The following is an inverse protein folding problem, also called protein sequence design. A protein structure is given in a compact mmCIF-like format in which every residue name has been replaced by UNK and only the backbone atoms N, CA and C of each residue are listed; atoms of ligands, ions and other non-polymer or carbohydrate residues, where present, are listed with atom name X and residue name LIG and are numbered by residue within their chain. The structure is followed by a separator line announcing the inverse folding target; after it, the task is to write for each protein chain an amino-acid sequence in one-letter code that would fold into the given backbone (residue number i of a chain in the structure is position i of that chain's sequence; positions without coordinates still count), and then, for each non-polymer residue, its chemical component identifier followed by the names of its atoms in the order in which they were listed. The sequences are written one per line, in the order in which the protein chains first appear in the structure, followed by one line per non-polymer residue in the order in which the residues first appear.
data_IF_961839124416
#
_entry.id   IF_961839124416
#
_cell.length_a   1.000
_cell.length_b   1.000
_cell.length_c   1.000
_cell.angle_alpha   90.00
_cell.angle_beta   90.00
_cell.angle_gamma   90.00
#
_symmetry.space_group_name_H-M   'P 1'
#
loop_
_entity.id
_entity.type
_entity.pdbx_description
1 polymer ?
#
# COMPACT_ATOMS: atom_id res chain seq x y z
N UNK A 1 -14.86 -15.31 4.01
CA UNK A 1 -16.13 -13.77 4.04
C UNK A 1 -15.54 -12.74 3.96
N UNK A 2 -16.04 -11.94 2.56
CA UNK A 2 -15.32 -10.92 1.99
C UNK A 2 -15.39 -9.73 3.16
N UNK A 3 -14.42 -8.80 3.19
CA UNK A 3 -14.31 -7.77 4.18
C UNK A 3 -14.16 -6.27 3.31
N UNK A 4 -14.71 -5.68 3.74
CA UNK A 4 -14.65 -4.19 2.87
C UNK A 4 -14.65 -2.73 3.90
N UNK A 5 -13.69 -2.27 3.34
CA UNK A 5 -13.18 -1.08 3.80
C UNK A 5 -13.26 0.03 3.50
N UNK A 6 -13.65 1.33 3.50
CA UNK A 6 -13.65 2.63 3.14
C UNK A 6 -12.73 3.06 3.81
N UNK A 7 -11.72 3.92 3.50
CA UNK A 7 -10.69 4.46 3.92
C UNK A 7 -10.72 5.62 3.20
N UNK A 8 -10.24 6.90 3.81
CA UNK A 8 -10.00 8.41 3.24
C UNK A 8 -8.59 8.47 3.44
N UNK A 9 -7.78 8.65 2.98
CA UNK A 9 -6.23 8.76 3.19
C UNK A 9 -6.52 10.70 2.99
N UNK A 10 -5.66 11.33 4.20
CA UNK A 10 -5.09 12.66 4.03
C UNK A 10 -3.68 12.73 4.98
N UNK A 11 -2.96 13.02 4.39
CA UNK A 11 -1.43 13.33 4.48
C UNK A 11 -1.12 14.69 4.74
N UNK A 12 -0.62 15.18 6.15
CA UNK A 12 -0.27 16.14 6.64
C UNK A 12 1.61 16.34 6.85
N UNK A 13 2.35 15.49 6.35
CA UNK A 13 3.63 15.52 6.97
C UNK A 13 4.85 15.27 5.97
N UNK A 14 5.97 15.96 6.04
CA UNK A 14 6.69 16.74 5.57
C UNK A 14 8.37 15.35 5.00
N UNK A 15 8.05 14.02 5.51
CA UNK A 15 8.53 13.47 5.54
C UNK A 15 7.65 12.04 4.85
N UNK A 16 8.61 11.19 4.14
CA UNK A 16 7.92 10.03 3.82
C UNK A 16 8.08 8.96 4.56
N UNK A 17 6.48 8.03 5.14
CA UNK A 17 6.62 6.94 6.13
C UNK A 17 6.66 5.62 5.03
N UNK A 18 7.45 4.71 5.21
CA UNK A 18 7.31 3.71 4.41
C UNK A 18 6.03 2.52 5.04
N UNK A 19 5.57 2.06 4.34
CA UNK A 19 4.65 0.97 5.60
C UNK A 19 4.09 -0.19 4.19
N UNK A 20 3.60 -1.04 4.89
CA UNK A 20 2.96 -2.16 4.28
C UNK A 20 1.31 -2.14 4.63
N UNK A 21 0.64 -3.51 3.85
CA UNK A 21 -0.59 -3.61 4.56
C UNK A 21 -1.00 -5.02 4.50
N UNK A 22 -1.36 -5.38 4.99
CA UNK A 22 -1.60 -7.18 4.90
C UNK A 22 -3.11 -7.44 5.35
N UNK A 23 -3.66 -8.33 4.86
CA UNK A 23 -2.97 -9.15 3.92
C UNK A 23 -3.33 -8.37 2.27
N UNK A 24 -3.03 -9.47 1.25
CA UNK A 24 -3.62 -9.51 -0.28
C UNK A 24 -4.50 -8.35 -0.45
N UNK A 25 -4.59 -7.54 -0.92
CA UNK A 25 -5.88 -6.65 -1.19
C UNK A 25 -6.25 -5.92 -2.65
N UNK A 26 -7.51 -5.55 -2.93
CA UNK A 26 -7.93 -4.89 -3.90
C UNK A 26 -8.09 -3.26 -3.74
N UNK A 27 -7.64 -1.81 -4.17
CA UNK A 27 -8.07 -1.15 -3.62
C UNK A 27 -8.81 -0.31 -5.06
N UNK A 28 -9.88 0.28 -4.89
CA UNK A 28 -10.36 0.93 -5.92
C UNK A 28 -10.52 2.62 -5.02
N UNK A 29 -9.86 3.72 -6.27
CA UNK A 29 -9.73 5.12 -6.26
C UNK A 29 -11.00 5.96 -6.31
N UNK A 30 -11.58 6.34 -5.38
CA UNK A 30 -13.37 6.61 -5.73
C UNK A 30 -13.53 7.90 -5.64
N UNK A 31 -12.26 9.16 -4.86
CA UNK A 31 -12.00 10.23 -5.28
C UNK A 31 -10.86 10.19 -5.39
N UNK A 32 -9.86 11.73 -5.55
CA UNK A 32 -8.88 12.50 -5.95
C UNK A 32 -8.23 11.52 -6.33
N UNK A 33 -6.38 12.13 -6.03
CA UNK A 33 -5.24 11.73 -6.59
C UNK A 33 -4.25 11.53 -5.95
N UNK A 34 -2.95 10.59 -5.89
CA UNK A 34 -2.09 10.34 -5.06
C UNK A 34 -1.15 9.45 -6.05
N UNK A 35 0.55 10.58 -5.71
CA UNK A 35 1.04 9.42 -6.40
C UNK A 35 1.46 8.41 -4.78
N UNK A 36 1.88 7.49 -5.93
CA UNK A 36 1.82 5.92 -4.49
C UNK A 36 3.57 4.87 -5.01
N UNK A 37 4.27 5.07 -4.67
CA UNK A 37 5.83 4.31 -4.86
C UNK A 37 5.58 3.23 -4.26
N UNK A 38 5.92 2.20 -4.96
CA UNK A 38 6.44 0.86 -4.84
C UNK A 38 7.60 0.42 -4.97
N UNK A 39 8.32 -0.30 -3.98
CA UNK A 39 9.91 -0.67 -3.94
C UNK A 39 10.01 -2.25 -5.10
N UNK A 40 10.30 -1.90 -6.00
CA UNK A 40 10.78 -3.14 -6.60
C UNK A 40 11.71 -3.66 -5.95
N UNK A 41 11.70 -4.80 -5.21
CA UNK A 41 12.76 -5.68 -4.10
C UNK A 41 13.82 -6.31 -4.84
N UNK A 42 13.80 -6.23 -6.53
CA UNK A 42 14.88 -7.01 -6.99
C UNK A 42 15.96 -5.85 -7.85
N UNK A 43 15.37 -4.67 -7.93
CA UNK A 43 16.24 -3.65 -8.29
C UNK A 43 16.73 -2.80 -7.18
N UNK A 44 15.89 -2.80 -5.85
CA UNK A 44 16.11 -1.96 -5.15
C UNK A 44 15.69 -0.19 -5.73
N UNK A 45 14.51 -0.40 -6.24
CA UNK A 45 14.23 1.10 -6.69
C UNK A 45 12.72 1.30 -6.68
N UNK A 46 12.60 2.40 -6.79
CA UNK A 46 10.95 2.73 -6.90
C UNK A 46 9.99 3.01 -8.03
N UNK A 47 9.08 2.38 -8.04
CA UNK A 47 8.04 2.44 -9.12
C UNK A 47 6.96 3.51 -8.59
N UNK A 48 7.14 4.01 -9.26
CA UNK A 48 5.67 5.64 -9.28
C UNK A 48 4.36 5.31 -9.68
N UNK A 49 3.20 4.80 -9.25
CA UNK A 49 1.82 4.72 -9.81
C UNK A 49 1.31 6.12 -9.41
N UNK A 50 0.46 7.04 -10.54
CA UNK A 50 -0.22 7.68 -10.22
C UNK A 50 -1.63 7.33 -9.72
N UNK A 51 -2.08 7.22 -8.66
CA UNK A 51 -3.27 6.77 -8.60
C UNK A 51 -4.91 7.77 -8.81
N UNK A 52 -5.11 7.83 -9.45
CA UNK A 52 -6.40 8.58 -10.20
C UNK A 52 -7.87 8.06 -9.88
N UNK A 53 -9.04 8.89 -9.86
CA UNK A 53 -10.44 8.37 -9.69
C UNK A 53 -10.41 7.51 -11.03
N UNK A 54 -11.58 5.94 -10.29
CA UNK A 54 -11.73 4.76 -11.40
C UNK A 54 -10.62 4.10 -11.05
N UNK A 55 -9.27 4.08 -11.07
CA UNK A 55 -8.52 2.85 -10.78
C UNK A 55 -8.85 2.15 -9.80
N UNK A 56 -8.41 0.51 -10.63
CA UNK A 56 -8.44 -0.41 -10.00
C UNK A 56 -7.22 -1.28 -9.82
N UNK A 57 -6.65 -1.67 -8.89
CA UNK A 57 -5.56 -2.36 -8.65
C UNK A 57 -5.56 -3.38 -7.32
N UNK A 58 -4.65 -4.32 -7.95
CA UNK A 58 -4.50 -5.49 -6.82
C UNK A 58 -3.08 -5.42 -6.44
N UNK A 59 -3.49 -5.78 -4.79
CA UNK A 59 -1.74 -5.06 -4.44
C UNK A 59 -1.75 -6.64 -3.54
N UNK A 60 -0.51 -6.84 -3.64
CA UNK A 60 -0.09 -7.59 -2.67
C UNK A 60 0.00 -7.13 -1.74
N UNK A 61 -0.24 -8.07 -0.69
CA UNK A 61 0.37 -7.67 1.01
C UNK A 61 1.81 -7.88 1.22
N UNK A 62 2.67 -7.31 1.90
CA UNK A 62 3.67 -7.19 2.31
C UNK A 62 4.46 -6.03 1.34
N UNK A 63 3.82 -6.08 0.19
CA UNK A 63 4.93 -4.68 -1.03
C UNK A 63 4.97 -3.47 -0.04
N UNK A 64 6.28 -3.07 -0.16
CA UNK A 64 6.48 -1.74 0.69
C UNK A 64 6.47 -0.83 -0.13
N UNK A 65 5.85 0.20 0.46
CA UNK A 65 5.05 1.40 -0.14
C UNK A 65 5.69 2.79 0.18
N UNK A 66 5.88 3.81 0.13
CA UNK A 66 5.47 5.27 0.11
C UNK A 66 4.11 6.32 -0.71
N UNK A 67 3.91 7.08 -0.13
CA UNK A 67 3.15 8.35 -0.70
C UNK A 67 3.95 9.41 -1.07
N UNK A 68 4.76 9.88 -1.94
CA UNK A 68 5.59 10.99 -1.78
C UNK A 68 4.64 12.23 -1.85
N UNK A 69 5.83 13.28 -1.31
CA UNK A 69 5.22 14.51 -1.28
C UNK A 69 4.35 15.01 -0.24
N UNK A 70 4.02 16.34 -0.19
CA UNK A 70 3.50 16.66 1.79
C UNK A 70 2.52 16.97 1.55
N UNK A 71 1.56 16.83 0.69
CA UNK A 71 -0.40 17.29 0.88
C UNK A 71 -0.71 16.23 -0.55
N UNK A 72 -1.59 15.08 0.01
CA UNK A 72 -2.69 14.30 -1.07
C UNK A 72 -3.89 13.79 -0.45
N UNK A 73 -4.65 14.12 -1.13
CA UNK A 73 -5.78 13.34 -0.72
C UNK A 73 -6.85 12.29 -1.44
N UNK A 74 -7.30 11.36 -0.98
CA UNK A 74 -7.69 10.35 -1.94
C UNK A 74 -8.87 9.91 -0.82
N UNK A 75 -10.06 9.03 -1.56
CA UNK A 75 -10.88 8.48 -0.75
C UNK A 75 -10.74 6.97 -1.80
N UNK A 76 -10.76 5.78 -1.11
CA UNK A 76 -10.45 4.42 -1.68
C UNK A 76 -11.44 3.55 -1.01
N UNK A 77 -11.79 2.39 -1.65
CA UNK A 77 -12.37 0.95 -1.42
C UNK A 77 -11.50 0.02 -1.32
N UNK A 78 -10.99 -0.36 -0.10
CA UNK A 78 -10.36 -1.86 -0.16
C UNK A 78 -10.86 -3.17 0.23
N UNK A 79 -11.00 -3.94 -0.44
CA UNK A 79 -11.54 -5.76 -0.32
C UNK A 79 -10.50 -6.20 0.19
N UNK A 80 -10.51 -6.77 1.25
CA UNK A 80 -9.77 -8.08 1.65
C UNK A 80 -10.50 -9.38 1.12
N UNK A 81 -9.71 -10.29 1.49
CA UNK A 81 -10.38 -11.71 1.68
C UNK A 81 -10.94 -12.46 2.97
N UNK A 82 -9.65 -12.13 4.24
CA UNK A 82 -10.10 -11.85 5.18
C UNK A 82 -9.85 -10.80 5.92
N UNK A 83 -10.57 -10.82 7.19
CA UNK A 83 -11.33 -9.63 7.98
C UNK A 83 -9.69 -8.95 9.11
N UNK A 84 -8.54 -9.83 9.09
CA UNK A 84 -7.94 -9.45 10.21
C UNK A 84 -6.64 -8.71 9.33
N UNK A 85 -7.20 -7.25 8.81
CA UNK A 85 -6.49 -6.72 8.76
C UNK A 85 -5.05 -6.21 9.45
N UNK A 86 -4.00 -5.98 9.01
CA UNK A 86 -2.61 -5.16 9.74
C UNK A 86 -1.98 -4.32 9.01
N UNK A 87 -1.36 -3.03 9.44
CA UNK A 87 -0.67 -2.47 9.10
C UNK A 87 0.96 -1.93 9.56
N UNK A 88 2.03 -2.02 8.94
CA UNK A 88 3.22 -1.95 9.89
C UNK A 88 3.86 -0.42 8.67
N UNK A 89 4.38 0.60 9.34
CA UNK A 89 5.49 1.85 9.24
C UNK A 89 7.00 1.62 9.19
N UNK A 90 7.43 1.96 8.86
CA UNK A 90 8.95 1.81 8.89
C UNK A 90 10.15 0.82 9.28
N UNK A 91 10.24 0.86 9.64
CA UNK A 91 11.28 -0.49 10.30
C UNK A 91 10.23 -1.68 11.05
N UNK A 92 9.22 -1.60 11.57
CA UNK A 92 8.09 -2.60 11.67
C UNK A 92 7.86 -2.88 10.45
N UNK A 93 7.56 -2.73 9.02
CA UNK A 93 7.28 -3.00 7.98
C UNK A 93 8.23 -3.90 7.64
N UNK A 94 9.42 -3.57 7.49
CA UNK A 94 10.47 -3.93 6.90
C UNK A 94 10.06 -5.96 7.71
N UNK A 95 10.44 -6.24 9.44
CA UNK A 95 10.05 -7.63 9.99
C UNK A 95 9.13 -7.75 9.92
N UNK A 96 8.04 -7.24 9.29
CA UNK A 96 6.91 -7.94 9.17
C UNK A 96 6.94 -9.51 8.53
N UNK A 97 6.21 -10.22 8.84
CA UNK A 97 5.82 -11.61 8.42
C UNK A 97 5.96 -11.86 6.87
N UNK A 98 4.33 -10.86 6.76
CA UNK A 98 4.16 -10.50 5.43
C UNK A 98 4.73 -10.00 4.49
N UNK A 99 5.74 -8.98 4.86
CA UNK A 99 7.32 -8.58 3.89
C UNK A 99 7.76 -10.06 3.52
N UNK A 100 8.18 -10.98 4.22
CA UNK A 100 8.95 -12.05 4.06
C UNK A 100 8.69 -12.72 3.18
N UNK A 101 7.16 -12.82 3.22
CA UNK A 101 6.31 -13.84 2.48
C UNK A 101 6.19 -13.51 1.32
N UNK A 102 6.26 -11.75 0.97
CA UNK A 102 6.22 -11.38 -0.19
C UNK A 102 7.63 -11.37 -0.91
N UNK A 103 8.81 -11.04 -0.13
CA UNK A 103 10.15 -11.56 -0.79
C UNK A 103 10.38 -12.71 -1.37
N UNK A 104 9.75 -14.15 -0.10
CA UNK A 104 9.96 -14.96 -0.70
C UNK A 104 9.18 -15.51 -1.83
N UNK A 105 7.87 -15.17 -1.85
CA UNK A 105 7.33 -15.11 -3.18
C UNK A 105 8.23 -14.56 -4.61
N UNK A 106 8.76 -13.75 -4.51
CA UNK A 106 9.50 -13.26 -5.09
C UNK A 106 10.98 -13.89 -5.92
N UNK A 107 11.55 -15.11 -4.68
CA UNK A 107 12.43 -15.52 -4.73
C UNK A 107 13.56 -14.98 -3.81
N UNK A 108 13.32 -13.90 -3.54
CA UNK A 108 14.20 -13.13 -2.59
C UNK A 108 14.41 -13.81 -0.73
#
# INVERSE_FOLDING_TARGET
MLSIVTARHVRNASTPESHIISPDFVCAILSGDAPLDIEDPLSKSWIRLVMSEGILMCVPGGSLRIYPGDSNSFKCLMLFKNPEVSMAWDKAADSHPARQEYLESLGL
#
